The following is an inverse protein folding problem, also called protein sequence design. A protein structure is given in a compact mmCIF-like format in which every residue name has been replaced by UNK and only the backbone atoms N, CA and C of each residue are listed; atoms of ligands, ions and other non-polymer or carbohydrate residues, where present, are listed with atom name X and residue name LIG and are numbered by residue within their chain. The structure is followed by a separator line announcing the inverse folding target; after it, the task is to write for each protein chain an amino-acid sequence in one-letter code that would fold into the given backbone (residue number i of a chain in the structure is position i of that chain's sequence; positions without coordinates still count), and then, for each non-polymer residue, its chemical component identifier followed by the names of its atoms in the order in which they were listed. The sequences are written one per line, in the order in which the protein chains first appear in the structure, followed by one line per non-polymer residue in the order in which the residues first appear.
data_IF_321397081826
#
_entry.id   IF_321397081826
#
_cell.length_a   1.000
_cell.length_b   1.000
_cell.length_c   1.000
_cell.angle_alpha   90.00
_cell.angle_beta   90.00
_cell.angle_gamma   90.00
#
_symmetry.space_group_name_H-M   'P 1'
#
loop_
_entity.id
_entity.type
_entity.pdbx_description
1 polymer ?
#
# COMPACT_ATOMS: atom_id res chain seq x y z
N UNK A 1 -51.56 -15.10 -49.08
CA UNK A 1 -50.39 -14.90 -47.97
C UNK A 1 -51.65 -13.76 -47.83
N UNK A 2 -52.32 -13.58 -46.53
CA UNK A 2 -53.21 -12.96 -45.65
C UNK A 2 -52.39 -11.59 -45.30
N UNK A 3 -52.22 -10.42 -45.53
CA UNK A 3 -51.59 -9.39 -44.60
C UNK A 3 -51.57 -9.29 -43.50
N UNK A 4 -52.50 -9.61 -42.84
CA UNK A 4 -53.15 -9.91 -41.55
C UNK A 4 -51.97 -10.34 -40.70
N UNK A 5 -51.73 -12.04 -41.35
CA UNK A 5 -50.88 -12.72 -40.70
C UNK A 5 -49.51 -12.84 -40.92
N UNK A 6 -48.68 -11.79 -41.84
CA UNK A 6 -47.99 -11.65 -42.06
C UNK A 6 -47.64 -10.27 -41.42
N UNK A 7 -48.45 -9.50 -41.06
CA UNK A 7 -48.39 -8.18 -39.77
C UNK A 7 -48.11 -8.88 -38.29
N UNK A 8 -48.78 -9.89 -38.21
CA UNK A 8 -48.76 -10.92 -36.99
C UNK A 8 -47.17 -11.28 -36.61
N UNK A 9 -47.14 -12.19 -37.87
CA UNK A 9 -45.46 -12.79 -37.48
C UNK A 9 -44.35 -11.53 -37.36
N UNK A 10 -44.51 -10.32 -38.11
CA UNK A 10 -43.31 -9.89 -38.09
C UNK A 10 -43.86 -9.28 -36.40
N UNK A 11 -44.57 -8.74 -35.70
CA UNK A 11 -45.19 -8.00 -34.37
C UNK A 11 -44.80 -9.22 -33.15
N UNK A 12 -44.41 -10.38 -33.50
CA UNK A 12 -43.89 -11.27 -32.73
C UNK A 12 -42.25 -11.55 -32.28
N UNK A 13 -42.26 -11.52 -34.64
CA UNK A 13 -40.32 -11.47 -34.02
C UNK A 13 -39.65 -10.07 -33.72
N UNK A 14 -40.85 -8.80 -33.85
CA UNK A 14 -40.08 -7.78 -32.86
C UNK A 14 -40.69 -7.70 -31.60
N UNK A 15 -41.39 -8.25 -31.46
CA UNK A 15 -41.33 -8.50 -30.03
C UNK A 15 -40.06 -9.74 -29.01
N UNK A 16 -40.03 -10.56 -29.77
CA UNK A 16 -39.27 -11.63 -29.34
C UNK A 16 -37.38 -10.93 -29.37
N UNK A 17 -37.40 -10.15 -31.03
CA UNK A 17 -35.43 -9.88 -30.69
C UNK A 17 -35.56 -8.51 -29.73
N UNK A 18 -36.73 -7.64 -29.07
CA UNK A 18 -36.76 -6.47 -27.81
C UNK A 18 -36.90 -7.45 -27.21
N UNK A 19 -37.56 -8.48 -26.49
CA UNK A 19 -37.12 -9.23 -25.51
C UNK A 19 -35.72 -9.93 -24.78
N UNK A 20 -35.17 -10.00 -26.97
CA UNK A 20 -34.04 -11.10 -26.30
C UNK A 20 -32.73 -9.56 -26.05
N UNK A 21 -32.96 -8.35 -26.59
CA UNK A 21 -31.93 -7.47 -26.63
C UNK A 21 -32.21 -6.95 -24.76
N UNK A 22 -33.05 -6.72 -24.61
CA UNK A 22 -33.41 -6.31 -23.40
C UNK A 22 -33.10 -7.33 -22.33
N UNK A 23 -32.93 -8.31 -22.58
CA UNK A 23 -31.97 -9.45 -21.69
C UNK A 23 -30.65 -9.05 -21.63
N UNK A 24 -30.24 -9.41 -22.92
CA UNK A 24 -29.01 -9.30 -22.70
C UNK A 24 -28.13 -7.74 -22.35
N UNK A 25 -29.08 -6.84 -22.37
CA UNK A 25 -28.55 -5.46 -21.32
C UNK A 25 -28.90 -5.03 -20.13
N UNK A 26 -29.73 -6.26 -19.77
CA UNK A 26 -29.79 -6.12 -18.17
C UNK A 26 -28.71 -7.16 -17.85
N UNK A 27 -28.33 -7.91 -18.24
CA UNK A 27 -27.56 -9.19 -18.05
C UNK A 27 -25.58 -8.00 -18.51
N UNK A 28 -26.10 -7.36 -19.54
CA UNK A 28 -24.34 -6.34 -19.36
C UNK A 28 -24.30 -5.83 -18.15
N UNK A 29 -25.47 -4.98 -17.60
CA UNK A 29 -25.80 -4.14 -16.52
C UNK A 29 -25.12 -5.38 -15.48
N UNK A 30 -25.92 -6.04 -15.41
CA UNK A 30 -25.79 -6.56 -13.78
C UNK A 30 -24.03 -7.42 -14.05
N UNK A 31 -23.84 -8.06 -15.11
CA UNK A 31 -22.23 -8.14 -15.22
C UNK A 31 -21.37 -6.87 -14.68
N UNK A 32 -21.66 -5.45 -15.32
CA UNK A 32 -20.45 -4.48 -14.83
C UNK A 32 -20.95 -4.48 -13.64
N UNK A 33 -21.55 -4.13 -12.94
CA UNK A 33 -21.94 -4.04 -11.61
C UNK A 33 -20.68 -5.39 -10.53
N UNK A 34 -21.23 -6.59 -10.69
CA UNK A 34 -20.93 -7.57 -10.34
C UNK A 34 -19.07 -7.61 -10.65
N UNK A 35 -18.91 -7.31 -11.69
CA UNK A 35 -17.00 -7.25 -12.19
C UNK A 35 -16.30 -6.21 -11.00
N UNK A 36 -17.53 -4.58 -11.16
CA UNK A 36 -17.03 -3.59 -10.44
C UNK A 36 -16.51 -3.59 -9.10
N UNK A 37 -17.29 -4.73 -8.28
CA UNK A 37 -17.80 -4.62 -6.80
C UNK A 37 -16.68 -5.37 -6.21
N UNK A 38 -16.66 -6.15 -7.68
CA UNK A 38 -15.00 -7.39 -6.69
C UNK A 38 -13.90 -6.90 -7.35
N UNK A 39 -13.68 -5.22 -7.99
CA UNK A 39 -12.22 -4.88 -7.57
C UNK A 39 -12.19 -3.61 -7.10
N UNK A 40 -12.82 -2.95 -7.26
CA UNK A 40 -12.58 -1.62 -6.48
C UNK A 40 -13.45 -0.97 -5.43
N UNK A 41 -12.96 -0.18 -4.28
CA UNK A 41 -13.85 0.57 -3.64
C UNK A 41 -14.35 1.84 -4.18
N UNK A 42 -14.16 2.82 -5.13
CA UNK A 42 -14.50 3.80 -5.26
C UNK A 42 -15.94 3.85 -6.23
N UNK A 43 -16.70 4.11 -5.22
CA UNK A 43 -18.36 4.35 -5.82
C UNK A 43 -18.82 5.09 -7.32
N UNK A 44 -17.76 6.51 -7.30
CA UNK A 44 -18.03 7.33 -8.42
C UNK A 44 -17.91 6.75 -9.67
N UNK A 45 -16.45 5.86 -9.47
CA UNK A 45 -16.22 5.46 -11.38
C UNK A 45 -17.16 4.29 -11.25
N UNK A 46 -17.89 3.54 -10.27
CA UNK A 46 -18.88 2.36 -10.98
C UNK A 46 -20.55 2.78 -11.16
N UNK A 47 -20.28 4.56 -10.81
CA UNK A 47 -21.92 4.68 -11.31
C UNK A 47 -21.31 5.62 -13.03
N UNK A 48 -20.27 5.93 -13.20
CA UNK A 48 -19.84 6.79 -14.39
C UNK A 48 -19.55 5.35 -15.13
N UNK A 49 -19.49 4.16 -15.00
CA UNK A 49 -19.22 3.59 -15.87
C UNK A 49 -20.13 2.19 -16.06
N UNK A 50 -21.12 2.35 -15.28
CA UNK A 50 -22.34 1.61 -15.65
C UNK A 50 -23.00 2.68 -16.44
N UNK A 51 -23.46 4.05 -16.35
CA UNK A 51 -23.76 5.59 -17.19
C UNK A 51 -23.48 4.77 -18.24
N UNK A 52 -22.12 4.91 -18.61
CA UNK A 52 -21.39 4.61 -19.94
C UNK A 52 -21.88 3.12 -20.64
N UNK A 53 -21.86 2.38 -20.03
CA UNK A 53 -22.43 0.92 -20.68
C UNK A 53 -24.13 1.02 -20.89
N UNK A 54 -24.42 1.56 -20.12
CA UNK A 54 -25.95 1.92 -20.15
C UNK A 54 -26.61 2.50 -21.74
N UNK A 55 -25.71 3.71 -22.04
CA UNK A 55 -25.93 4.78 -22.64
C UNK A 55 -24.85 4.37 -23.86
N UNK A 56 -24.02 3.45 -24.33
CA UNK A 56 -23.32 3.44 -25.79
C UNK A 56 -23.05 1.82 -25.51
N UNK A 57 -24.04 0.78 -24.44
CA UNK A 57 -23.89 -0.46 -25.08
C UNK A 57 -22.58 -0.94 -25.72
N UNK A 58 -21.96 -1.65 -27.11
CA UNK A 58 -21.03 -2.58 -27.37
C UNK A 58 -19.48 -1.49 -27.71
N UNK A 59 -19.82 0.22 -27.93
CA UNK A 59 -18.61 0.78 -27.76
C UNK A 59 -18.47 1.23 -26.38
N UNK A 60 -19.59 1.41 -25.66
CA UNK A 60 -18.91 1.67 -24.55
C UNK A 60 -18.06 0.13 -23.69
N UNK A 61 -18.45 -0.29 -24.08
CA UNK A 61 -18.10 -1.90 -23.35
C UNK A 61 -16.26 -1.76 -23.74
N UNK A 62 -16.26 -1.49 -25.08
CA UNK A 62 -14.51 -1.29 -25.31
C UNK A 62 -14.09 -0.55 -24.77
N UNK A 63 -14.51 1.07 -24.60
CA UNK A 63 -13.96 1.92 -23.31
C UNK A 63 -13.79 1.36 -22.26
N UNK A 64 -14.43 0.86 -21.85
CA UNK A 64 -14.55 0.53 -20.46
C UNK A 64 -13.67 -0.20 -20.18
N UNK A 65 -13.42 -1.79 -21.25
CA UNK A 65 -12.17 -2.56 -21.03
C UNK A 65 -10.34 -1.53 -21.34
N UNK A 66 -10.69 -0.61 -21.99
CA UNK A 66 -9.53 0.16 -22.24
C UNK A 66 -9.31 1.29 -20.76
N UNK A 67 -10.37 1.56 -20.19
CA UNK A 67 -10.61 2.23 -18.96
C UNK A 67 -10.22 1.42 -17.19
N UNK A 68 -10.06 0.04 -17.95
CA UNK A 68 -10.25 -1.15 -17.02
C UNK A 68 -8.75 -0.82 -16.26
N UNK A 69 -8.95 -0.37 -14.85
CA UNK A 69 -7.48 0.11 -13.69
C UNK A 69 -7.20 -1.47 -14.05
N UNK A 70 -5.59 -1.14 -14.19
CA UNK A 70 -4.39 -2.37 -13.83
C UNK A 70 -4.04 -2.82 -12.45
N UNK A 71 -4.53 -1.62 -11.51
CA UNK A 71 -4.15 -2.08 -9.72
C UNK A 71 -5.41 -2.65 -9.27
N UNK A 72 -5.55 -3.67 -9.18
CA UNK A 72 -6.00 -4.33 -7.54
C UNK A 72 -5.44 -4.34 -6.64
N UNK A 73 -6.80 -3.77 -5.57
CA UNK A 73 -6.47 -3.03 -4.21
C UNK A 73 -5.27 -4.43 -3.36
N UNK A 74 -5.38 -5.65 -3.63
CA UNK A 74 -4.44 -6.64 -2.95
C UNK A 74 -3.53 -6.59 -3.28
N UNK A 75 -2.41 -5.87 -4.79
CA UNK A 75 -1.08 -5.55 -5.30
C UNK A 75 -1.09 -4.10 -4.59
N UNK A 76 -2.15 -3.14 -4.13
CA UNK A 76 -1.56 -1.88 -3.16
C UNK A 76 -1.12 -2.05 -1.87
N UNK A 77 -2.36 -3.28 -1.28
CA UNK A 77 -1.84 -3.88 0.10
C UNK A 77 -0.99 -4.21 0.36
N UNK A 78 -0.56 -5.73 -0.79
CA UNK A 78 0.80 -6.03 -0.91
C UNK A 78 1.75 -5.53 -0.66
N UNK A 79 2.09 -4.45 -1.49
CA UNK A 79 3.19 -3.20 -1.17
C UNK A 79 3.41 -2.50 -0.25
N UNK A 80 2.43 -2.56 0.60
CA UNK A 80 2.00 -1.32 1.78
C UNK A 80 2.41 -2.86 2.86
N UNK A 81 2.50 -3.78 2.97
CA UNK A 81 2.93 -4.82 3.76
C UNK A 81 4.60 -5.10 3.64
N UNK A 82 5.06 -5.08 2.08
CA UNK A 82 6.59 -5.18 2.06
C UNK A 82 7.52 -4.13 2.39
N UNK A 83 7.09 -3.17 2.39
CA UNK A 83 7.48 -1.74 2.92
C UNK A 83 7.38 -1.59 4.76
N UNK A 84 6.39 -2.36 5.38
CA UNK A 84 6.38 -1.70 6.54
C UNK A 84 7.66 -3.35 7.10
N UNK A 85 7.40 -4.55 5.98
CA UNK A 85 8.24 -5.45 6.63
C UNK A 85 10.10 -5.52 6.64
N UNK A 86 10.25 -4.07 5.59
CA UNK A 86 11.37 -4.16 5.31
C UNK A 86 12.27 -3.30 6.10
N UNK A 87 11.52 -1.70 6.64
CA UNK A 87 12.00 -1.17 7.51
C UNK A 87 11.44 -2.10 8.93
N UNK A 88 11.24 -2.74 9.71
CA UNK A 88 11.45 -3.46 10.28
C UNK A 88 13.00 -4.33 10.81
N UNK A 89 13.25 -5.32 9.11
CA UNK A 89 14.74 -5.46 9.30
C UNK A 89 15.88 -4.29 9.25
N UNK A 90 15.69 -3.48 8.75
CA UNK A 90 16.59 -1.86 8.92
C UNK A 90 16.38 -1.86 10.41
N UNK A 91 15.72 -1.28 10.84
CA UNK A 91 15.93 -0.70 12.24
C UNK A 91 16.64 -1.63 13.30
N UNK A 92 16.68 -3.17 13.25
CA UNK A 92 17.55 -3.90 13.91
C UNK A 92 18.90 -4.30 13.69
N UNK A 93 19.56 -3.16 12.56
CA UNK A 93 20.60 -3.86 12.42
C UNK A 93 21.82 -2.37 12.72
N UNK A 94 21.87 -2.19 14.25
CA UNK A 94 23.02 -1.63 14.72
C UNK A 94 24.14 -1.72 14.10
N UNK A 95 24.91 -1.29 13.33
CA UNK A 95 26.35 -1.56 12.54
C UNK A 95 27.56 -1.50 13.45
N UNK A 96 28.24 -2.05 13.29
CA UNK A 96 29.40 -1.54 14.06
C UNK A 96 30.28 -1.05 13.05
N UNK A 97 30.98 0.34 14.00
CA UNK A 97 31.77 0.95 13.15
C UNK A 97 32.90 0.43 12.73
N UNK A 98 33.68 0.04 13.39
CA UNK A 98 35.14 -0.75 13.12
C UNK A 98 34.99 -2.10 11.78
N UNK A 99 34.04 -2.77 11.48
CA UNK A 99 33.85 -3.39 10.53
C UNK A 99 32.81 -4.02 9.99
N UNK A 100 31.85 -2.93 9.94
CA UNK A 100 30.41 -2.90 8.76
C UNK A 100 29.50 -4.04 9.23
N UNK A 101 29.99 -4.94 9.88
CA UNK A 101 28.88 -5.93 10.34
C UNK A 101 28.10 -5.64 11.22
N UNK A 102 26.77 -6.57 10.74
CA UNK A 102 26.07 -6.42 12.37
C UNK A 102 26.22 -6.53 13.54
N UNK A 103 25.79 -5.61 14.10
CA UNK A 103 26.38 -5.20 16.22
C UNK A 103 24.54 -5.46 16.46
N UNK A 104 24.57 -6.76 17.46
CA UNK A 104 23.53 -7.49 18.45
C UNK A 104 23.30 -5.76 19.83
N UNK A 105 22.14 -5.63 19.54
CA UNK A 105 22.21 -4.57 20.78
C UNK A 105 22.61 -4.22 22.14
N UNK A 106 23.00 -6.21 22.46
CA UNK A 106 23.20 -6.82 23.73
C UNK A 106 24.91 -6.92 23.78
N UNK A 107 25.64 -6.43 22.85
CA UNK A 107 26.54 -6.83 22.64
C UNK A 107 27.74 -5.17 23.35
N UNK A 108 28.75 -5.58 24.04
CA UNK A 108 29.49 -4.83 24.91
C UNK A 108 30.96 -4.47 23.58
N UNK A 109 31.18 -5.68 23.30
CA UNK A 109 32.73 -5.69 22.10
C UNK A 109 32.27 -6.18 21.03
N UNK A 110 32.63 -6.09 19.58
CA UNK A 110 32.58 -6.85 18.45
C UNK A 110 33.52 -8.21 18.70
N UNK A 111 32.60 -9.21 18.35
CA UNK A 111 33.93 -10.03 18.29
C UNK A 111 34.74 -10.43 17.32
N UNK A 112 34.52 -9.92 16.40
CA UNK A 112 35.37 -9.75 14.80
C UNK A 112 36.31 -8.93 14.62
N UNK A 113 36.28 -7.27 15.46
CA UNK A 113 37.04 -6.52 15.50
C UNK A 113 37.83 -6.36 16.71
N UNK A 114 36.88 -6.67 17.90
CA UNK A 114 37.40 -6.20 19.39
C UNK A 114 36.94 -5.03 19.31
N UNK A 115 36.07 -3.99 18.92
CA UNK A 115 35.76 -2.50 18.46
C UNK A 115 35.13 -2.27 20.16
N UNK A 116 35.05 -1.40 20.72
CA UNK A 116 33.68 -1.14 21.72
C UNK A 116 32.61 -0.89 21.50
N UNK A 117 31.83 -1.76 21.74
CA UNK A 117 30.36 -0.92 21.13
C UNK A 117 29.19 -0.33 21.96
N UNK A 118 29.77 -0.30 23.23
CA UNK A 118 29.09 0.29 23.90
C UNK A 118 30.03 0.79 25.97
N UNK A 119 29.27 2.09 25.94
CA UNK A 119 30.20 2.63 27.43
C UNK A 119 29.44 2.33 28.39
N UNK A 120 30.18 2.22 29.61
CA UNK A 120 29.11 2.30 30.79
C UNK A 120 29.24 3.75 31.46
N UNK A 121 28.09 4.21 31.90
CA UNK A 121 28.17 4.71 32.66
C UNK A 121 29.02 4.72 34.19
N UNK A 122 29.68 6.42 34.39
CA UNK A 122 30.36 5.76 35.82
C UNK A 122 29.28 6.01 37.37
N UNK A 123 28.51 6.38 36.89
CA UNK A 123 27.55 6.56 38.10
C UNK A 123 26.13 5.06 38.21
N UNK A 124 25.75 5.24 37.14
CA UNK A 124 24.81 3.74 37.71
C UNK A 124 24.73 2.48 36.47
N UNK A 125 26.01 2.57 36.10
CA UNK A 125 26.69 1.44 35.77
C UNK A 125 25.94 0.71 34.32
N UNK A 126 24.99 1.53 33.79
CA UNK A 126 23.77 1.16 32.82
C UNK A 126 24.84 1.10 31.40
N UNK A 127 24.62 0.65 30.59
CA UNK A 127 25.31 0.06 29.22
C UNK A 127 24.58 1.84 27.94
N UNK A 128 25.50 2.24 27.44
CA UNK A 128 25.08 3.23 26.79
C UNK A 128 25.85 3.12 25.32
N UNK A 129 24.99 3.54 24.05
CA UNK A 129 25.56 3.35 22.96
C UNK A 129 26.83 4.61 22.78
N UNK A 130 27.68 4.38 21.71
CA UNK A 130 28.92 5.20 21.78
C UNK A 130 28.47 6.33 21.59
N UNK A 131 27.63 6.70 20.41
CA UNK A 131 27.09 8.16 19.93
C UNK A 131 26.36 8.74 21.35
N UNK A 132 25.77 8.34 22.49
CA UNK A 132 25.13 8.82 23.46
C UNK A 132 25.79 9.94 24.29
N UNK A 133 25.75 10.94 24.72
CA UNK A 133 26.79 12.11 25.30
C UNK A 133 26.14 12.27 26.72
N UNK A 134 25.04 11.28 26.73
CA UNK A 134 24.16 11.53 27.99
C UNK A 134 24.02 10.44 28.52
N UNK A 135 23.70 9.87 29.86
CA UNK A 135 22.98 8.58 29.98
C UNK A 135 21.78 8.76 30.02
N UNK A 136 20.60 8.15 29.40
CA UNK A 136 19.23 8.20 29.36
C UNK A 136 18.96 7.94 30.84
N UNK A 137 19.16 7.13 31.89
CA UNK A 137 18.94 6.32 32.81
C UNK A 137 19.16 7.30 33.89
N UNK A 138 20.14 8.09 34.12
CA UNK A 138 20.36 8.91 35.47
C UNK A 138 21.20 10.45 35.00
N UNK A 139 20.86 10.94 33.39
CA UNK A 139 21.37 12.23 33.44
C UNK A 139 23.25 12.44 33.09
N UNK A 140 23.74 11.79 33.35
CA UNK A 140 24.89 12.02 33.70
C UNK A 140 26.02 11.84 32.37
N UNK A 141 26.89 12.76 31.84
CA UNK A 141 27.92 12.75 31.11
C UNK A 141 28.71 11.26 30.83
N UNK A 142 28.59 10.93 29.43
CA UNK A 142 29.10 9.88 28.77
C UNK A 142 30.63 9.76 29.22
N UNK A 143 31.17 9.00 30.04
CA UNK A 143 32.37 8.93 29.70
C UNK A 143 32.95 9.48 28.73
N UNK A 144 34.10 10.58 28.32
CA UNK A 144 35.15 10.61 27.59
C UNK A 144 34.89 11.81 26.44
N UNK A 145 33.88 12.71 26.94
CA UNK A 145 33.40 13.55 25.98
C UNK A 145 32.60 14.96 27.24
N UNK A 146 34.16 15.74 27.48
CA UNK A 146 33.53 17.23 28.02
C UNK A 146 32.52 17.74 27.76
N UNK A 147 31.99 18.13 28.18
CA UNK A 147 30.39 18.71 27.59
C UNK A 147 31.08 20.10 27.59
N UNK A 148 31.40 20.23 26.32
CA UNK A 148 31.12 21.94 25.80
C UNK A 148 29.51 22.29 25.38
N UNK A 149 29.35 22.61 26.31
CA UNK A 149 27.78 23.44 26.15
C UNK A 149 28.14 24.60 26.15
N UNK A 150 29.40 25.06 25.76
CA UNK A 150 29.45 26.85 25.55
C UNK A 150 28.24 27.11 24.97
N UNK A 151 27.43 28.04 25.49
CA UNK A 151 26.83 29.52 26.11
C UNK A 151 26.68 30.22 24.18
N UNK A 152 25.89 29.53 23.87
CA UNK A 152 25.29 29.73 22.53
C UNK A 152 23.38 30.76 22.86
N UNK A 153 24.12 31.42 23.93
CA UNK A 153 22.71 32.26 24.67
C UNK A 153 22.64 33.69 25.06
N UNK A 154 24.53 34.13 24.29
CA UNK A 154 24.32 35.60 24.16
C UNK A 154 25.41 36.38 22.69
N UNK A 155 24.23 36.32 21.53
CA UNK A 155 24.59 37.36 20.21
C UNK A 155 23.13 37.39 19.65
#
# INVERSE_FOLDING_TARGET
MDLTSALNYVRVGVAVLGAFTAALWLSLIIWAFRDMRSRSRDIFAQFLAALVVAVLNIPGLIVYLILRPPETLSQAYARSLEEEALLQEIEERSTCPGCSRAAHAEWRVCPFCQTKLKKTCTQCGAQLELNWNVCAICGTAAPGKEAKIEFEAEI
#
